data_IF_827789554500
#
_entry.id   IF_827789554500
#
_cell.length_a   1.000
_cell.length_b   1.000
_cell.length_c   1.000
_cell.angle_alpha   90.00
_cell.angle_beta   90.00
_cell.angle_gamma   90.00
#
_symmetry.space_group_name_H-M   'P 1'
#
loop_
_entity.id
_entity.type
_entity.pdbx_description
1 polymer ?
#
# COMPACT_ATOMS: atom_id res chain seq x y z
N UNK A 1 3.26 0.82 13.87
CA UNK A 1 2.43 0.65 12.84
C UNK A 1 2.86 0.93 11.37
N UNK A 2 3.33 2.05 11.43
CA UNK A 2 3.82 2.58 10.35
C UNK A 2 4.84 2.18 9.35
N UNK A 3 6.25 1.13 10.62
CA UNK A 3 7.26 0.81 9.73
C UNK A 3 7.17 -0.60 9.43
N UNK A 4 5.71 -1.48 10.10
CA UNK A 4 5.12 -2.43 9.74
C UNK A 4 4.49 -2.07 8.03
N UNK A 5 3.69 -1.16 7.85
CA UNK A 5 3.22 -0.58 6.61
C UNK A 5 4.32 -0.76 5.99
N UNK A 6 5.35 -0.03 5.82
CA UNK A 6 6.57 0.53 4.78
C UNK A 6 7.41 -1.03 4.64
N UNK A 7 7.40 -2.11 5.63
CA UNK A 7 7.61 -2.90 5.50
C UNK A 7 7.22 -3.93 4.10
N UNK A 8 6.00 -3.90 4.61
CA UNK A 8 4.69 -5.15 3.88
C UNK A 8 5.24 -4.41 2.60
N UNK A 9 5.24 -3.06 2.47
CA UNK A 9 4.88 -2.61 1.17
C UNK A 9 6.26 -2.71 0.28
N UNK A 10 7.54 -2.71 1.01
CA UNK A 10 8.69 -3.21 0.18
C UNK A 10 9.02 -4.36 -0.11
N UNK A 11 8.26 -5.25 0.89
CA UNK A 11 8.39 -6.73 0.05
C UNK A 11 7.60 -7.01 -0.80
N UNK A 12 6.38 -6.26 -1.44
CA UNK A 12 5.46 -6.32 -2.27
C UNK A 12 6.02 -5.78 -3.55
N UNK A 13 6.87 -4.85 -3.87
CA UNK A 13 7.50 -4.16 -4.32
C UNK A 13 8.69 -5.15 -4.63
N UNK A 14 9.61 -6.08 -3.59
CA UNK A 14 10.59 -6.93 -3.99
C UNK A 14 10.27 -7.77 -4.66
N UNK A 15 9.20 -8.51 -4.32
CA UNK A 15 9.01 -9.73 -5.23
C UNK A 15 7.92 -9.47 -6.31
N UNK A 16 6.91 -8.03 -6.62
CA UNK A 16 6.50 -8.03 -8.07
C UNK A 16 7.66 -7.80 -8.79
N UNK A 17 8.69 -7.52 -8.89
CA UNK A 17 10.10 -7.34 -8.94
C UNK A 17 10.67 -7.94 -9.63
N UNK A 18 11.03 -8.79 -8.88
CA UNK A 18 11.20 -10.43 -8.83
C UNK A 18 10.52 -11.36 -10.08
N UNK A 19 9.21 -11.15 -9.88
CA UNK A 19 7.89 -11.71 -11.19
C UNK A 19 8.23 -10.98 -12.27
N UNK A 20 8.20 -9.69 -12.58
CA UNK A 20 8.40 -9.58 -13.62
C UNK A 20 10.34 -10.35 -14.61
N UNK A 21 11.27 -10.74 -13.79
CA UNK A 21 12.42 -11.20 -14.01
C UNK A 21 12.28 -12.42 -14.40
N UNK A 22 11.20 -13.13 -13.54
CA UNK A 22 10.82 -14.47 -13.77
C UNK A 22 9.83 -15.27 -13.74
N UNK A 23 9.29 -15.64 -15.28
CA UNK A 23 8.64 -16.55 -15.39
C UNK A 23 7.93 -17.52 -14.21
N UNK A 24 8.93 -18.26 -14.00
CA UNK A 24 8.68 -19.43 -13.49
C UNK A 24 8.22 -19.85 -12.15
N UNK A 25 7.95 -18.42 -11.28
CA UNK A 25 7.59 -18.43 -9.73
C UNK A 25 6.17 -17.25 -9.97
N UNK A 26 4.97 -17.90 -10.51
CA UNK A 26 4.01 -17.15 -10.55
C UNK A 26 2.81 -17.44 -9.40
N UNK A 27 2.39 -18.90 -9.37
CA UNK A 27 1.73 -19.29 -8.50
C UNK A 27 1.63 -18.87 -6.92
N UNK A 28 2.78 -19.33 -5.97
CA UNK A 28 3.28 -18.79 -5.46
C UNK A 28 3.65 -17.39 -4.72
N UNK A 29 4.43 -16.94 -5.73
CA UNK A 29 4.66 -15.04 -5.46
C UNK A 29 2.74 -14.29 -5.55
N UNK A 30 2.09 -14.90 -6.54
CA UNK A 30 0.84 -14.63 -6.69
C UNK A 30 0.04 -14.46 -5.45
N UNK A 31 0.30 -15.81 -4.61
CA UNK A 31 -0.66 -15.91 -3.51
C UNK A 31 0.03 -15.02 -2.64
N UNK A 32 0.94 -15.00 -2.48
CA UNK A 32 1.79 -13.96 -1.59
C UNK A 32 1.40 -12.63 -1.62
N UNK A 33 1.44 -11.92 -2.72
CA UNK A 33 1.52 -10.65 -2.92
C UNK A 33 -0.49 -10.21 -2.79
N UNK A 34 -1.20 -11.46 -2.96
CA UNK A 34 -2.81 -11.14 -2.42
C UNK A 34 -2.78 -10.87 -1.16
N UNK A 35 -2.00 -12.05 -0.35
CA UNK A 35 -1.87 -12.07 1.50
C UNK A 35 -0.99 -10.83 1.70
N UNK A 36 -0.53 -10.23 1.38
CA UNK A 36 -0.12 -9.01 1.86
C UNK A 36 -0.60 -7.95 1.62
N UNK A 37 -1.07 -7.69 0.32
CA UNK A 37 -2.07 -6.29 -0.02
C UNK A 37 -3.30 -6.37 0.93
N UNK A 38 -3.56 -8.07 1.55
CA UNK A 38 -5.06 -7.95 2.71
C UNK A 38 -4.30 -7.73 3.99
N UNK A 39 -3.31 -8.10 4.35
CA UNK A 39 -2.36 -7.77 5.74
C UNK A 39 -2.29 -6.47 5.96
N UNK A 40 -2.01 -5.51 4.21
CA UNK A 40 -1.82 -4.37 4.57
C UNK A 40 -3.16 -3.38 4.81
N UNK A 41 -4.53 -4.12 4.17
CA UNK A 41 -5.59 -3.77 4.36
C UNK A 41 -5.87 -3.78 5.87
N UNK A 42 -5.59 -4.71 6.19
CA UNK A 42 -6.47 -4.86 8.29
C UNK A 42 -5.31 -4.05 8.73
N UNK A 43 -4.29 -3.86 8.41
CA UNK A 43 -2.85 -3.11 9.23
C UNK A 43 -3.58 -1.92 8.91
N UNK A 44 -3.98 -0.86 8.05
CA UNK A 44 -4.26 0.23 8.01
C UNK A 44 -6.07 0.34 8.52
N UNK A 45 -6.77 -0.72 8.14
CA UNK A 45 -7.89 -0.49 8.97
C UNK A 45 -8.19 -0.34 10.45
N UNK A 46 -6.95 -1.47 10.99
CA UNK A 46 -6.35 -1.49 12.39
C UNK A 46 -6.17 -0.03 12.72
N UNK A 47 -5.35 0.80 12.46
CA UNK A 47 -5.17 1.71 12.61
C UNK A 47 -5.61 2.93 13.90
N UNK A 48 -5.32 4.64 14.08
CA UNK A 48 -5.94 5.50 14.99
C UNK A 48 -7.25 5.76 13.68
N UNK A 49 -8.20 6.19 14.59
CA UNK A 49 -9.16 6.56 13.63
C UNK A 49 -8.72 8.24 13.06
N UNK A 50 -8.05 8.96 13.89
CA UNK A 50 -7.59 10.07 12.98
C UNK A 50 -6.73 10.08 11.51
N UNK A 51 -6.03 8.54 11.49
CA UNK A 51 -5.23 8.18 10.22
C UNK A 51 -6.43 7.65 9.46
N UNK A 52 -7.79 6.88 10.13
CA UNK A 52 -8.72 6.74 9.28
C UNK A 52 -9.17 7.55 8.37
N UNK A 53 -9.49 8.86 8.71
CA UNK A 53 -10.03 10.02 8.53
C UNK A 53 -9.23 10.93 7.97
N UNK A 54 -7.49 10.48 7.94
CA UNK A 54 -6.88 11.40 7.00
C UNK A 54 -7.17 11.78 5.52
N UNK A 55 -7.72 12.27 4.86
CA UNK A 55 -7.33 12.68 3.13
C UNK A 55 -5.85 12.73 2.24
N UNK A 56 -5.71 11.55 2.03
CA UNK A 56 -4.46 11.15 1.39
C UNK A 56 -4.21 11.69 -0.35
N UNK A 57 -3.70 12.09 -0.75
CA UNK A 57 -3.41 12.27 -2.40
C UNK A 57 -2.92 10.57 -3.44
N UNK A 58 -3.73 10.34 -4.18
CA UNK A 58 -3.58 9.56 -4.94
C UNK A 58 -3.03 9.55 -6.09
N UNK A 59 -2.16 8.82 -6.55
CA UNK A 59 -1.48 9.30 -7.55
C UNK A 59 -1.48 8.28 -9.02
N UNK A 60 -2.63 7.81 -10.00
CA UNK A 60 -2.85 6.92 -10.37
C UNK A 60 -1.94 6.81 -11.49
N UNK A 61 -2.01 5.37 -12.56
CA UNK A 61 -0.80 5.21 -13.46
C UNK A 61 -0.69 6.44 -14.38
N UNK A 62 -1.53 7.17 -14.51
CA UNK A 62 -2.03 8.22 -15.92
C UNK A 62 -1.36 9.31 -15.27
N UNK A 63 -1.17 9.58 -13.78
CA UNK A 63 -0.88 10.64 -13.73
C UNK A 63 -1.67 11.58 -13.10
N UNK A 64 -3.04 11.11 -12.57
CA UNK A 64 -3.74 11.99 -12.21
C UNK A 64 -3.87 11.89 -10.40
N UNK A 65 -3.67 12.85 -10.22
CA UNK A 65 -4.62 12.88 -8.39
C UNK A 65 -6.11 12.85 -8.24
N UNK A 66 -6.12 12.14 -7.09
CA UNK A 66 -7.47 12.01 -6.57
C UNK A 66 -7.19 12.04 -4.89
N UNK A 67 -8.17 12.48 -3.98
CA UNK A 67 -7.89 12.79 -2.97
C UNK A 67 -9.19 11.30 -2.54
N UNK A 68 -8.76 10.56 -1.23
CA UNK A 68 -9.12 9.73 -0.72
C UNK A 68 -8.71 9.27 0.73
N UNK A 69 -9.55 9.15 1.66
CA UNK A 69 -9.48 8.55 2.70
C UNK A 69 -8.76 7.07 3.07
N UNK A 70 -7.62 7.87 4.41
CA UNK A 70 -7.17 6.17 4.32
C UNK A 70 -8.17 4.96 4.49
N UNK A 71 -9.38 5.16 5.28
CA UNK A 71 -10.18 4.27 4.86
C UNK A 71 -10.32 3.77 3.73
N UNK A 72 -10.54 4.55 2.61
CA UNK A 72 -11.17 3.88 1.57
C UNK A 72 -10.04 3.40 0.67
N UNK A 73 -8.76 3.91 1.28
CA UNK A 73 -7.51 3.36 0.70
C UNK A 73 -7.36 1.93 1.23
N UNK A 74 -7.29 1.40 2.14
CA UNK A 74 -7.32 0.38 2.97
C UNK A 74 -8.57 -0.83 2.46
N UNK A 75 -9.90 -0.43 2.15
CA UNK A 75 -10.64 -1.17 1.47
C UNK A 75 -10.39 -1.41 -0.24
N UNK A 76 -9.22 -0.59 -0.69
CA UNK A 76 -9.23 -0.07 -2.20
C UNK A 76 -7.74 -1.74 -2.35
N UNK A 77 -7.65 -1.95 -1.12
CA UNK A 77 -5.87 -3.10 -0.92
C UNK A 77 -6.67 -4.08 -1.57
N UNK A 78 -7.99 -4.12 -0.85
CA UNK A 78 -8.34 -5.48 -1.57
C UNK A 78 -8.96 -5.99 -3.06
N UNK A 79 -8.95 -4.51 -3.97
CA UNK A 79 -8.94 -4.95 -5.51
C UNK A 79 -7.92 -4.92 -5.83
N UNK A 80 -7.44 -5.96 -6.76
CA UNK A 80 -6.19 -5.93 -7.36
C UNK A 80 -6.15 -5.22 -8.48
N UNK A 81 -7.32 -4.71 -9.33
CA UNK A 81 -7.97 -3.75 -10.20
C UNK A 81 -7.16 -2.35 -9.46
N UNK A 82 -7.93 -1.83 -8.89
CA UNK A 82 -7.88 -0.61 -7.80
C UNK A 82 -5.73 -0.49 -7.44
N UNK A 83 -5.68 -1.57 -6.74
CA UNK A 83 -4.23 -1.51 -6.19
C UNK A 83 -3.03 -0.69 -7.71
N UNK A 84 -3.31 -1.68 -8.97
CA UNK A 84 -2.78 -1.31 -9.72
C UNK A 84 -3.27 -0.04 -10.57
N UNK A 85 -4.31 0.41 -10.98
CA UNK A 85 -4.71 1.66 -11.14
C UNK A 85 -4.54 3.01 -10.50
N UNK A 86 -4.26 3.13 -9.13
CA UNK A 86 -4.20 4.13 -8.67
C UNK A 86 -2.45 3.59 -7.51
N UNK A 87 -1.64 2.88 -8.27
CA UNK A 87 -0.49 2.62 -7.47
C UNK A 87 -0.42 2.37 -5.81
N UNK A 88 -1.28 2.02 -5.61
CA UNK A 88 -1.53 2.20 -3.80
C UNK A 88 -0.73 1.69 -2.91
N UNK A 89 0.77 0.64 -3.34
CA UNK A 89 1.41 0.61 -2.66
C UNK A 89 2.54 1.51 -2.53
N UNK A 90 2.83 2.23 -3.93
CA UNK A 90 3.93 3.68 -3.57
C UNK A 90 3.32 4.92 -2.86
N UNK A 91 1.41 5.02 -2.92
CA UNK A 91 1.19 6.41 -2.27
C UNK A 91 0.95 5.77 -0.26
N UNK A 92 0.48 4.61 -0.21
CA UNK A 92 0.57 4.09 0.81
C UNK A 92 2.01 3.92 2.08
N UNK A 93 2.88 3.30 1.02
CA UNK A 93 4.54 3.63 1.33
C UNK A 93 4.89 4.98 1.71
N UNK A 94 4.75 6.10 0.61
CA UNK A 94 5.02 7.32 0.87
C UNK A 94 3.97 7.93 1.88
N UNK A 95 3.03 7.65 2.44
CA UNK A 95 1.87 8.18 3.28
C UNK A 95 2.51 7.86 4.56
N UNK A 96 3.16 6.51 5.15
CA UNK A 96 4.00 5.64 6.16
C UNK A 96 4.83 6.33 6.17
N UNK A 97 5.76 6.69 5.41
CA UNK A 97 7.10 7.11 5.26
C UNK A 97 7.11 8.47 6.34
N UNK A 98 6.21 9.41 5.58
CA UNK A 98 5.55 10.65 5.96
C UNK A 98 5.10 10.70 7.67
N UNK A 99 4.47 9.95 8.13
CA UNK A 99 3.95 9.77 9.38
C UNK A 99 5.00 9.38 10.46
N UNK A 100 6.18 8.20 10.00
CA UNK A 100 7.11 8.55 10.72
C UNK A 100 7.97 9.28 10.98
N UNK A 101 8.53 9.88 9.87
CA UNK A 101 9.30 11.14 9.64
C UNK A 101 8.47 12.48 10.80
N UNK A 102 7.24 12.43 10.41
CA UNK A 102 6.79 13.78 11.19
C UNK A 102 6.37 13.34 12.80
N UNK A 103 6.52 11.89 13.09
CA UNK A 103 6.81 11.39 14.39
C UNK A 103 8.18 11.76 15.34
N UNK A 104 8.65 11.84 14.40
CA UNK A 104 10.60 12.21 14.99
C UNK A 104 10.78 13.41 15.30
N UNK A 105 9.65 14.34 14.56
CA UNK A 105 10.58 15.88 14.88
C UNK A 105 9.40 16.50 15.71
N UNK A 106 9.89 16.31 16.76
CA UNK A 106 9.92 17.37 18.09
C UNK A 106 10.61 17.27 19.20
#
# INVERSE_FOLDING_TARGET
MYDKVITICWSIKEVNRNLQDRESMTDYSIEYLKKACRDLSEILAAGKAADLKEEIEVVNRSGKAAKFKMAEVAEMLTDTKKILEFNLIDNVDRWARSKLEGAGGR
#
